data_IF_004053085574
#
_entry.id   IF_004053085574
#
_cell.length_a   1.000
_cell.length_b   1.000
_cell.length_c   1.000
_cell.angle_alpha   90.00
_cell.angle_beta   90.00
_cell.angle_gamma   90.00
#
_symmetry.space_group_name_H-M   'P 1'
#
loop_
_entity.id
_entity.type
_entity.pdbx_description
1 polymer ?
#
# COMPACT_ATOMS: atom_id res chain seq x y z
N UNK A 1 -18.66 -27.88 -2.47
CA UNK A 1 -17.59 -28.10 -3.06
C UNK A 1 -17.01 -26.85 -3.63
N UNK A 2 -17.98 -25.69 -3.86
CA UNK A 2 -17.46 -24.69 -4.28
C UNK A 2 -16.76 -23.21 -3.04
N UNK A 3 -17.36 -23.75 -1.98
CA UNK A 3 -17.19 -23.43 -0.60
C UNK A 3 -15.53 -23.59 0.09
N UNK A 4 -15.54 -25.20 0.16
CA UNK A 4 -14.45 -25.48 0.07
C UNK A 4 -13.05 -25.06 -0.54
N UNK A 5 -13.21 -25.28 -1.80
CA UNK A 5 -11.76 -24.72 -2.80
C UNK A 5 -11.63 -23.02 -2.22
N UNK A 6 -13.14 -22.20 -2.14
CA UNK A 6 -12.64 -20.69 -1.33
C UNK A 6 -12.22 -20.68 -0.49
N UNK A 7 -12.37 -21.50 0.79
CA UNK A 7 -11.65 -21.20 2.13
C UNK A 7 -10.37 -21.46 1.89
N UNK A 8 -10.09 -22.94 0.96
CA UNK A 8 -8.52 -22.80 0.69
C UNK A 8 -7.93 -22.13 0.20
N UNK A 9 -8.27 -21.76 -0.75
CA UNK A 9 -7.69 -20.11 -1.55
C UNK A 9 -7.63 -18.78 -0.85
N UNK A 10 -8.33 -18.67 0.53
CA UNK A 10 -8.05 -17.40 1.19
C UNK A 10 -7.01 -17.79 2.22
N UNK A 11 -6.95 -19.23 2.58
CA UNK A 11 -6.12 -19.91 3.72
C UNK A 11 -4.49 -19.76 2.92
N UNK A 12 -4.19 -20.18 2.02
CA UNK A 12 -3.28 -19.93 0.74
C UNK A 12 -3.31 -18.50 0.79
N UNK A 13 -3.74 -17.49 0.42
CA UNK A 13 -3.40 -16.03 0.25
C UNK A 13 -2.86 -15.45 1.22
N UNK A 14 -3.16 -15.90 2.54
CA UNK A 14 -3.11 -15.15 3.51
C UNK A 14 -2.29 -15.70 4.34
N UNK A 15 -1.67 -17.29 3.96
CA UNK A 15 -0.31 -17.88 3.56
C UNK A 15 0.58 -17.17 3.20
N UNK A 16 0.83 -16.91 1.67
CA UNK A 16 1.31 -16.40 1.03
C UNK A 16 1.57 -14.65 1.98
N UNK A 17 0.82 -14.03 1.96
CA UNK A 17 1.04 -12.69 2.45
C UNK A 17 1.43 -12.53 3.76
N UNK A 18 1.77 -13.70 4.38
CA UNK A 18 2.13 -13.58 5.62
C UNK A 18 3.73 -13.66 5.40
N UNK A 19 4.45 -14.79 4.98
CA UNK A 19 5.35 -15.15 4.20
C UNK A 19 6.12 -13.81 3.66
N UNK A 20 5.71 -12.97 2.43
CA UNK A 20 5.56 -11.80 1.92
C UNK A 20 6.16 -10.75 2.83
N UNK A 21 4.97 -10.51 4.02
CA UNK A 21 5.25 -9.60 5.01
C UNK A 21 6.67 -9.60 5.81
N UNK A 22 7.10 -11.25 6.37
CA UNK A 22 7.94 -11.29 6.75
C UNK A 22 9.16 -11.27 6.08
N UNK A 23 9.41 -11.79 4.72
CA UNK A 23 10.39 -11.57 4.02
C UNK A 23 10.54 -9.87 3.43
N UNK A 24 9.51 -9.08 3.57
CA UNK A 24 10.20 -7.87 3.72
C UNK A 24 10.30 -7.19 4.41
N UNK A 25 10.34 -7.61 5.69
CA UNK A 25 11.32 -7.40 6.98
C UNK A 25 12.41 -7.59 7.14
N UNK A 26 12.56 -8.80 6.52
CA UNK A 26 13.97 -9.46 7.18
C UNK A 26 15.25 -8.95 5.69
N UNK A 27 14.66 -8.92 4.70
CA UNK A 27 15.41 -8.83 3.32
C UNK A 27 15.51 -7.13 3.01
N UNK A 28 17.03 -7.30 3.03
CA UNK A 28 17.58 -6.02 2.90
C UNK A 28 19.23 -5.52 2.68
N UNK A 29 19.26 -4.27 2.41
CA UNK A 29 20.79 -4.54 2.77
C UNK A 29 21.20 -4.77 3.81
N UNK A 30 20.64 -4.06 4.69
CA UNK A 30 21.20 -4.18 6.40
C UNK A 30 20.65 -5.30 6.42
N UNK A 31 21.08 -6.66 6.56
CA UNK A 31 20.64 -8.19 7.07
C UNK A 31 20.27 -8.22 8.58
N UNK A 32 19.27 -8.37 8.83
CA UNK A 32 17.85 -8.35 10.09
C UNK A 32 17.93 -9.66 10.28
N UNK A 33 18.74 -10.31 11.12
CA UNK A 33 18.15 -11.92 11.65
C UNK A 33 17.14 -12.38 11.64
N UNK A 34 16.41 -13.02 11.16
CA UNK A 34 15.10 -13.79 11.37
C UNK A 34 14.24 -13.83 12.90
N UNK A 35 15.11 -14.56 13.39
CA UNK A 35 14.91 -14.65 15.35
C UNK A 35 14.87 -13.08 16.06
N UNK A 36 16.27 -12.80 15.35
CA UNK A 36 16.31 -11.25 16.10
C UNK A 36 14.52 -10.32 15.78
N UNK A 37 14.74 -10.56 14.23
CA UNK A 37 13.81 -9.31 14.04
C UNK A 37 11.67 -9.78 14.55
N UNK A 38 11.82 -11.08 15.00
CA UNK A 38 10.76 -12.01 15.50
C UNK A 38 10.48 -11.58 16.71
N UNK A 39 11.70 -11.61 17.83
CA UNK A 39 11.83 -11.02 19.04
C UNK A 39 11.44 -10.01 19.11
N UNK A 40 11.97 -8.76 18.33
CA UNK A 40 12.01 -7.39 18.36
C UNK A 40 10.54 -7.36 18.17
N UNK A 41 9.42 -7.59 17.06
CA UNK A 41 8.46 -7.17 17.08
C UNK A 41 7.54 -7.93 17.53
N UNK A 42 7.66 -8.92 18.35
CA UNK A 42 6.78 -9.39 19.31
C UNK A 42 6.99 -9.05 21.16
N UNK A 43 7.96 -8.16 21.38
CA UNK A 43 8.36 -7.55 22.55
C UNK A 43 7.59 -5.87 22.31
N UNK A 44 7.78 -5.80 20.78
CA UNK A 44 6.83 -4.02 19.88
C UNK A 44 5.43 -4.78 20.40
N UNK A 45 4.83 -5.44 20.25
CA UNK A 45 3.61 -6.06 20.73
C UNK A 45 2.76 -6.36 21.86
N UNK A 46 4.12 -6.22 23.10
CA UNK A 46 3.85 -6.03 24.20
C UNK A 46 4.11 -7.68 24.86
N UNK A 47 3.88 -8.82 23.95
CA UNK A 47 4.73 -10.21 24.68
C UNK A 47 5.73 -10.20 25.47
N UNK A 48 5.71 -10.75 26.74
CA UNK A 48 6.80 -11.11 27.65
C UNK A 48 8.03 -12.52 27.22
N UNK A 49 8.65 -12.18 25.94
CA UNK A 49 9.39 -12.75 25.57
C UNK A 49 10.71 -11.97 25.80
N UNK A 50 11.69 -13.39 26.51
CA UNK A 50 13.49 -12.87 26.52
C UNK A 50 14.02 -13.01 25.15
N UNK A 51 14.66 -11.74 25.10
CA UNK A 51 15.53 -11.78 23.40
C UNK A 51 16.82 -12.77 24.02
N UNK A 52 16.63 -14.03 23.22
CA UNK A 52 17.91 -14.77 23.10
C UNK A 52 19.04 -14.28 21.91
N UNK A 53 18.51 -13.59 21.26
CA UNK A 53 19.20 -13.09 20.14
C UNK A 53 19.01 -11.31 19.43
N UNK A 54 19.66 -10.45 20.56
CA UNK A 54 19.64 -9.14 20.54
C UNK A 54 20.00 -8.34 18.99
N UNK A 55 18.88 -7.40 18.60
CA UNK A 55 19.82 -6.84 17.53
C UNK A 55 20.56 -5.97 17.96
N UNK A 56 21.33 -5.11 16.92
CA UNK A 56 22.37 -4.06 17.03
C UNK A 56 21.32 -3.02 16.69
N UNK A 57 21.67 -2.11 17.48
CA UNK A 57 20.77 -0.47 17.62
C UNK A 57 20.15 -0.06 15.74
N UNK A 58 21.43 -0.68 15.45
CA UNK A 58 20.94 -0.17 13.38
C UNK A 58 20.04 -0.64 12.85
N UNK A 59 20.05 -2.42 13.10
CA UNK A 59 19.01 -3.39 12.70
C UNK A 59 17.75 -2.92 13.11
N UNK A 60 17.78 -2.57 14.53
CA UNK A 60 16.19 -2.33 14.93
C UNK A 60 15.57 -0.81 14.79
N UNK A 61 16.72 -0.23 14.53
CA UNK A 61 16.11 1.26 13.83
C UNK A 61 15.37 0.80 12.36
N UNK A 62 16.20 0.11 11.74
CA UNK A 62 15.97 -0.18 10.27
C UNK A 62 14.86 -0.66 10.03
N UNK A 63 14.47 -1.53 11.06
CA UNK A 63 13.17 -2.50 11.13
C UNK A 63 12.18 -1.74 11.49
N UNK A 64 12.01 -0.85 12.50
CA UNK A 64 10.90 -0.25 12.84
C UNK A 64 10.73 0.96 12.64
N UNK A 65 11.50 1.78 11.77
CA UNK A 65 11.62 3.13 11.53
C UNK A 65 11.64 3.32 9.66
N UNK A 66 12.13 2.21 9.55
CA UNK A 66 12.21 2.25 7.77
C UNK A 66 11.52 1.03 6.96
N UNK A 67 11.25 -0.01 7.55
CA UNK A 67 10.52 -1.04 7.07
C UNK A 67 9.24 -1.50 7.45
N UNK A 68 9.07 -1.07 8.82
CA UNK A 68 7.67 -1.58 9.40
C UNK A 68 6.60 -0.66 8.82
N UNK A 69 7.09 0.81 8.29
CA UNK A 69 6.00 1.74 8.08
C UNK A 69 6.14 1.62 6.35
N UNK A 70 7.16 0.88 5.70
CA UNK A 70 6.94 0.60 4.45
C UNK A 70 6.20 -0.33 4.05
N UNK A 71 6.25 -1.70 4.95
CA UNK A 71 5.32 -2.68 4.94
C UNK A 71 4.34 -2.41 5.33
N UNK A 72 3.86 -1.33 6.02
CA UNK A 72 2.33 -1.31 6.32
C UNK A 72 1.66 -0.38 5.28
N UNK A 73 2.67 0.21 4.59
CA UNK A 73 1.79 0.99 3.52
C UNK A 73 1.56 1.10 2.29
N UNK A 74 2.52 -0.35 2.50
CA UNK A 74 2.39 -1.41 0.90
C UNK A 74 0.82 -2.31 1.09
N UNK A 75 0.93 -2.97 2.49
CA UNK A 75 -0.43 -3.64 2.54
C UNK A 75 -1.60 -2.72 2.22
N UNK A 76 -1.38 -1.57 2.93
CA UNK A 76 -2.71 -1.05 2.26
C UNK A 76 -3.09 -0.68 1.55
N UNK A 77 -2.15 0.05 0.67
CA UNK A 77 -2.05 0.46 -1.01
C UNK A 77 -2.22 -0.65 -1.78
N UNK A 78 -1.53 -1.41 -1.47
CA UNK A 78 -2.24 -3.57 -2.54
C UNK A 78 -3.70 -3.41 -1.87
N UNK A 79 -4.18 -3.21 -0.58
CA UNK A 79 -5.50 -3.61 -0.30
C UNK A 79 -6.30 -2.45 -0.96
N UNK A 80 -6.31 -1.23 -1.23
CA UNK A 80 -7.15 -0.55 -1.44
C UNK A 80 -7.04 -0.76 -3.61
N UNK A 81 -5.92 -1.31 -3.93
CA UNK A 81 -6.01 -1.03 -5.28
C UNK A 81 -6.70 -2.43 -5.63
N UNK A 82 -6.63 -3.12 -4.81
CA UNK A 82 -7.12 -4.76 -5.18
C UNK A 82 -9.63 -4.62 -4.90
N UNK A 83 -9.37 -3.71 -3.88
CA UNK A 83 -10.75 -3.34 -3.99
C UNK A 83 -11.46 -2.43 -4.95
N UNK A 84 -10.56 -1.23 -5.06
CA UNK A 84 -10.67 -0.50 -6.63
C UNK A 84 -11.11 -1.13 -7.55
N UNK A 85 -9.71 -2.43 -7.84
CA UNK A 85 -10.04 -2.85 -8.71
C UNK A 85 -11.51 -4.05 -9.04
N UNK A 86 -11.86 -4.47 -7.66
CA UNK A 86 -13.04 -5.58 -7.85
C UNK A 86 -14.50 -4.16 -7.86
N UNK A 87 -14.37 -3.84 -7.29
CA UNK A 87 -15.88 -2.64 -7.40
C UNK A 87 -15.45 -2.16 -8.89
N UNK A 88 -14.82 -1.68 -9.59
CA UNK A 88 -14.76 -1.02 -10.87
C UNK A 88 -14.86 -2.17 -12.21
N UNK A 89 -14.49 -3.85 -11.44
CA UNK A 89 -14.89 -4.80 -12.27
C UNK A 89 -16.81 -5.41 -12.51
N UNK A 90 -17.17 -4.53 -11.25
CA UNK A 90 -18.35 -5.29 -10.74
C UNK A 90 -19.39 -3.94 -11.47
N UNK A 91 -18.93 -2.46 -11.65
CA UNK A 91 -19.72 -1.89 -11.80
C UNK A 91 -19.50 -2.38 -13.51
N UNK A 92 -18.66 -2.18 -14.29
CA UNK A 92 -18.30 -2.24 -15.66
C UNK A 92 -19.01 -3.57 -16.09
N UNK A 93 -18.87 -4.55 -15.29
CA UNK A 93 -19.22 -6.35 -15.40
C UNK A 93 -18.01 -6.65 -16.53
N UNK A 94 -16.92 -5.91 -16.55
CA UNK A 94 -15.92 -6.02 -17.43
C UNK A 94 -14.57 -6.48 -16.56
N UNK A 95 -14.06 -7.80 -16.94
CA UNK A 95 -13.01 -8.02 -16.18
C UNK A 95 -11.23 -7.49 -16.36
N UNK A 96 -11.72 -6.36 -17.69
CA UNK A 96 -10.58 -5.94 -17.89
C UNK A 96 -10.38 -4.52 -17.24
N UNK A 97 -11.41 -4.59 -16.66
CA UNK A 97 -11.53 -2.74 -15.86
C UNK A 97 -10.75 -2.72 -14.92
N UNK A 98 -9.45 -1.47 -15.13
CA UNK A 98 -9.08 -1.38 -14.06
C UNK A 98 -9.24 0.58 -13.78
N UNK A 99 -9.60 0.84 -12.32
CA UNK A 99 -9.57 1.80 -11.80
C UNK A 99 -8.88 3.34 -12.43
N UNK A 100 -7.52 2.93 -12.95
CA UNK A 100 -6.64 4.37 -13.46
C UNK A 100 -6.94 4.19 -15.32
N UNK A 101 -8.23 3.49 -16.03
CA UNK A 101 -8.96 3.85 -17.19
C UNK A 101 -9.42 5.37 -16.87
N UNK A 102 -10.08 5.67 -15.41
CA UNK A 102 -10.58 6.86 -14.98
C UNK A 102 -9.66 8.39 -15.24
N UNK A 103 -8.16 8.21 -15.38
CA UNK A 103 -7.56 9.14 -15.06
C UNK A 103 -7.10 9.45 -13.71
N UNK A 104 -7.30 8.64 -13.00
CA UNK A 104 -6.99 8.56 -11.51
C UNK A 104 -5.19 9.83 -11.35
N UNK A 105 -4.61 8.51 -12.41
CA UNK A 105 -3.22 8.08 -12.04
C UNK A 105 -2.33 9.71 -12.88
N UNK A 106 -2.94 9.53 -13.61
CA UNK A 106 -2.76 11.03 -14.75
C UNK A 106 -3.08 12.38 -13.86
N UNK A 107 -4.10 12.34 -12.98
CA UNK A 107 -4.73 13.34 -12.15
C UNK A 107 -3.67 13.37 -11.23
N UNK A 108 -3.40 12.24 -10.15
CA UNK A 108 -2.24 12.49 -9.37
C UNK A 108 -1.09 12.82 -9.81
N UNK A 109 -0.35 12.09 -11.02
CA UNK A 109 0.86 12.79 -11.74
C UNK A 109 0.73 14.52 -11.77
N UNK A 110 -0.28 14.77 -12.36
CA UNK A 110 -0.46 16.40 -12.60
C UNK A 110 -0.43 17.24 -11.11
N UNK A 111 -0.99 16.68 -10.50
CA UNK A 111 -0.99 17.76 -9.07
C UNK A 111 0.64 17.27 -8.21
N UNK A 112 0.89 16.15 -8.29
CA UNK A 112 2.29 16.20 -7.65
C UNK A 112 3.27 17.06 -8.49
N UNK A 113 3.43 17.03 -9.61
CA UNK A 113 4.03 18.02 -10.64
C UNK A 113 3.86 19.55 -10.15
N UNK A 114 2.43 19.89 -10.23
CA UNK A 114 1.97 21.06 -9.89
C UNK A 114 2.63 21.25 -7.88
N UNK A 115 2.70 20.57 -7.26
CA UNK A 115 3.33 20.82 -6.30
C UNK A 115 5.02 21.43 -5.74
N UNK A 116 5.19 20.23 -7.01
CA UNK A 116 6.69 20.11 -7.32
C UNK A 116 7.51 21.78 -8.00
N UNK A 117 7.12 21.76 -8.93
CA UNK A 117 6.95 22.97 -9.92
C UNK A 117 6.82 24.25 -9.15
N UNK A 118 5.97 24.59 -8.18
CA UNK A 118 5.47 26.04 -7.37
C UNK A 118 6.33 26.07 -6.16
N UNK A 119 7.34 24.79 -5.61
CA UNK A 119 8.15 24.43 -4.63
C UNK A 119 7.45 24.54 -3.59
N UNK A 120 5.93 24.09 -3.60
CA UNK A 120 5.38 23.66 -2.39
C UNK A 120 5.78 22.61 -1.55
N UNK A 121 6.90 21.40 -1.84
CA UNK A 121 7.27 20.16 -1.11
C UNK A 121 8.50 21.01 -0.25
N UNK A 122 8.85 22.06 -0.86
CA UNK A 122 9.84 22.56 0.17
C UNK A 122 9.73 22.99 1.79
N UNK A 123 8.22 23.67 1.80
CA UNK A 123 7.43 23.97 2.94
C UNK A 123 6.75 22.82 3.60
N UNK A 124 6.72 21.76 3.29
CA UNK A 124 6.59 20.37 4.54
C UNK A 124 6.14 19.36 3.58
N UNK A 125 6.75 17.89 3.69
CA UNK A 125 6.43 16.53 3.28
C UNK A 125 4.63 16.39 2.88
N UNK A 126 4.24 17.07 3.69
CA UNK A 126 2.37 16.66 3.10
C UNK A 126 2.09 17.57 1.79
N UNK A 127 2.70 18.09 0.86
CA UNK A 127 2.36 18.64 0.09
C UNK A 127 2.06 18.12 -1.40
N UNK A 128 2.86 17.50 -1.15
CA UNK A 128 2.92 16.43 -2.58
C UNK A 128 2.06 15.30 -2.58
N UNK A 129 1.87 14.49 -1.55
CA UNK A 129 0.63 13.67 -1.44
C UNK A 129 -0.72 14.37 -1.36
N UNK A 130 -1.00 15.66 -0.91
CA UNK A 130 -2.13 16.63 -0.76
C UNK A 130 -2.16 17.05 -2.04
N UNK A 131 -1.66 17.72 -2.84
CA UNK A 131 -1.67 17.92 -4.40
C UNK A 131 -1.75 16.86 -5.42
N UNK A 132 -1.20 15.22 -4.91
CA UNK A 132 -1.48 14.49 -5.76
C UNK A 132 -2.85 13.82 -5.35
N UNK A 133 -3.53 13.72 -4.04
CA UNK A 133 -4.72 13.41 -3.88
C UNK A 133 -5.66 14.50 -4.70
N UNK A 134 -5.52 15.71 -4.57
CA UNK A 134 -6.96 16.38 -5.21
C UNK A 134 -6.43 16.63 -6.74
N UNK A 135 -5.40 16.10 -7.23
CA UNK A 135 -5.09 15.97 -8.80
C UNK A 135 -5.90 14.63 -9.21
N UNK A 136 -6.06 13.66 -8.51
CA UNK A 136 -6.57 12.27 -8.47
C UNK A 136 -8.34 12.71 -8.57
N UNK A 137 -8.67 13.23 -7.44
CA UNK A 137 -10.14 13.40 -7.16
C UNK A 137 -10.70 14.53 -8.41
N UNK A 138 -10.04 15.54 -8.83
CA UNK A 138 -10.38 16.63 -9.83
C UNK A 138 -10.52 15.77 -10.99
N UNK A 139 -9.13 14.77 -11.89
CA UNK A 139 -9.67 14.40 -12.79
C UNK A 139 -10.41 13.08 -12.80
N UNK A 140 -11.17 12.23 -12.10
CA UNK A 140 -12.33 11.28 -12.07
C UNK A 140 -13.41 12.29 -11.98
N UNK A 141 -13.81 13.65 -11.26
CA UNK A 141 -14.43 13.93 -10.95
C UNK A 141 -14.87 14.56 -12.64
N UNK A 142 -14.18 14.95 -13.01
CA UNK A 142 -14.31 15.90 -14.64
C UNK A 142 -14.88 14.63 -15.55
N UNK A 143 -13.85 13.57 -15.56
CA UNK A 143 -14.06 12.55 -16.08
C UNK A 143 -15.82 12.17 -15.64
N UNK A 144 -16.42 11.91 -15.01
CA UNK A 144 -17.89 11.59 -14.63
C UNK A 144 -18.72 12.42 -15.39
N UNK A 145 -18.67 14.27 -15.01
CA UNK A 145 -19.25 15.28 -15.54
C UNK A 145 -19.35 15.04 -16.88
N UNK A 146 -18.20 14.72 -17.58
CA UNK A 146 -18.47 14.57 -19.11
C UNK A 146 -19.09 13.51 -19.62
N UNK A 147 -18.56 12.67 -19.05
CA UNK A 147 -19.50 11.02 -19.44
C UNK A 147 -21.23 11.40 -19.08
N UNK A 148 -21.35 11.95 -17.94
CA UNK A 148 -22.73 12.37 -17.75
C UNK A 148 -23.59 13.49 -18.93
N UNK A 149 -22.57 14.00 -19.42
CA UNK A 149 -23.41 15.68 -20.53
C UNK A 149 -23.43 14.35 -21.69
N UNK A 150 -23.29 13.77 -22.01
CA UNK A 150 -22.69 12.95 -23.49
C UNK A 150 -23.76 11.57 -23.20
N UNK A 151 -24.20 11.02 -22.45
CA UNK A 151 -25.21 10.02 -22.34
C UNK A 151 -26.64 9.53 -22.55
N UNK A 152 -26.21 9.68 -23.97
CA UNK A 152 -27.98 8.86 -24.75
C UNK A 152 -27.42 7.32 -24.29
#
# INVERSE_FOLDING_TARGET
MRRRKQIVSILALISVLIIVVLAALHVGTIKVPIVGGLESLAQGMGLPIEIITPLEPEQEAVLWYIRMPRVLIGLMVGASLALAGAVMQGIFSNSLADPGIMGVSAGASLGAVIAISLGLTSLGMFYMPLFAFIGAFLAVAITIILTMQGGV
#
